data_IF_208171601303
#
_entry.id   IF_208171601303
#
_cell.length_a   1.000
_cell.length_b   1.000
_cell.length_c   1.000
_cell.angle_alpha   90.00
_cell.angle_beta   90.00
_cell.angle_gamma   90.00
#
_symmetry.space_group_name_H-M   'P 1'
#
loop_
_entity.id
_entity.type
_entity.pdbx_description
1 polymer ?
#
# COMPACT_ATOMS: atom_id res chain seq x y z
N UNK A 1 0.33 -5.94 0.44
CA UNK A 1 1.72 -6.55 0.80
C UNK A 1 1.21 -7.48 2.45
N UNK A 2 1.94 -7.83 2.52
CA UNK A 2 1.64 -9.01 4.01
C UNK A 2 2.80 -8.98 4.55
N UNK A 3 2.46 -9.13 6.21
CA UNK A 3 3.50 -9.97 7.00
C UNK A 3 3.22 -10.78 7.40
N UNK A 4 4.58 -11.85 6.57
CA UNK A 4 4.78 -13.10 6.99
C UNK A 4 5.66 -13.42 7.67
N UNK A 5 5.06 -14.39 8.95
CA UNK A 5 6.63 -14.82 10.07
C UNK A 5 6.23 -16.27 10.01
N UNK A 6 7.15 -16.88 11.05
CA UNK A 6 6.46 -17.91 11.98
C UNK A 6 6.28 -18.22 13.26
N UNK A 7 5.26 -18.38 13.39
CA UNK A 7 5.51 -18.22 15.68
C UNK A 7 5.71 -20.24 15.71
N UNK A 8 6.72 -19.96 16.94
CA UNK A 8 7.03 -21.19 17.62
C UNK A 8 6.49 -20.93 18.89
N UNK A 9 5.99 -22.07 19.97
CA UNK A 9 5.89 -22.15 20.61
C UNK A 9 6.62 -22.74 21.58
N UNK A 10 7.87 -22.19 22.28
CA UNK A 10 8.78 -22.67 22.88
C UNK A 10 8.16 -23.33 24.81
N UNK A 11 6.90 -23.15 25.14
CA UNK A 11 6.01 -23.76 25.76
C UNK A 11 6.72 -25.33 25.39
N UNK A 12 5.73 -26.32 27.20
CA UNK A 12 5.70 -27.54 27.21
C UNK A 12 4.43 -28.12 26.62
N UNK A 13 3.49 -27.41 26.61
CA UNK A 13 1.84 -27.71 26.48
C UNK A 13 1.57 -27.41 24.70
N UNK A 14 0.31 -27.55 24.54
CA UNK A 14 -0.22 -27.02 23.03
C UNK A 14 -0.88 -25.86 23.07
N UNK A 15 -0.73 -25.09 22.80
CA UNK A 15 -1.22 -23.38 22.52
C UNK A 15 -2.65 -23.59 21.64
N UNK A 16 -4.23 -23.64 22.53
CA UNK A 16 -5.00 -24.02 21.32
C UNK A 16 -5.94 -22.46 21.01
N UNK A 17 -6.58 -22.79 19.92
CA UNK A 17 -7.12 -21.54 19.24
C UNK A 17 -6.41 -20.37 19.28
N UNK A 18 -4.87 -20.21 18.70
CA UNK A 18 -3.75 -19.31 18.80
C UNK A 18 -4.92 -18.12 17.75
N UNK A 19 -3.86 -17.10 17.78
CA UNK A 19 -4.19 -15.68 17.01
C UNK A 19 -3.39 -14.88 16.86
N UNK A 20 -2.94 -14.36 16.01
CA UNK A 20 -1.80 -13.10 16.01
C UNK A 20 -2.83 -11.67 15.37
N UNK A 21 -2.66 -10.66 16.07
CA UNK A 21 -2.83 -9.62 15.33
C UNK A 21 -2.21 -8.59 15.67
N UNK A 22 -1.93 -7.74 14.76
CA UNK A 22 -1.13 -6.20 14.39
C UNK A 22 -1.69 -5.38 15.39
N UNK A 23 -0.80 -4.82 16.92
CA UNK A 23 -1.52 -4.06 17.40
C UNK A 23 -1.15 -2.70 17.66
N UNK A 24 -0.06 -2.65 16.97
CA UNK A 24 0.88 -1.22 16.99
C UNK A 24 2.29 -1.15 15.49
N UNK A 25 2.78 -0.32 16.10
CA UNK A 25 4.31 -0.50 15.51
C UNK A 25 3.67 0.81 14.11
N UNK A 26 4.45 0.67 12.69
CA UNK A 26 4.34 0.94 11.62
C UNK A 26 3.47 0.69 10.65
N UNK A 27 3.19 -0.21 11.22
CA UNK A 27 2.21 -1.20 10.42
C UNK A 27 1.07 -1.28 10.88
N UNK A 28 -0.31 -1.30 10.12
CA UNK A 28 -1.40 -1.49 10.34
C UNK A 28 -2.53 -2.23 9.79
N UNK A 29 -3.02 -2.97 10.76
CA UNK A 29 -4.19 -3.99 9.89
C UNK A 29 -5.31 -4.78 11.12
N UNK A 30 -6.67 -4.57 10.74
CA UNK A 30 -7.33 -4.86 11.24
C UNK A 30 -7.75 -7.00 11.35
N UNK A 31 -6.96 -7.41 11.11
CA UNK A 31 -7.05 -8.06 9.90
C UNK A 31 -6.45 -9.07 11.09
N UNK A 32 -7.04 -10.72 11.41
CA UNK A 32 -6.61 -11.51 11.85
C UNK A 32 -6.04 -12.50 11.62
N UNK A 33 -4.89 -13.13 11.60
CA UNK A 33 -4.26 -14.61 11.56
C UNK A 33 -4.44 -15.88 12.45
N UNK A 34 -5.48 -16.46 11.73
CA UNK A 34 -5.71 -17.57 13.28
C UNK A 34 -5.12 -18.80 12.73
N UNK A 35 -4.33 -19.41 13.73
CA UNK A 35 -3.46 -20.72 13.47
C UNK A 35 -3.91 -21.73 14.06
N UNK A 36 -4.70 -22.34 14.91
CA UNK A 36 -5.37 -23.05 15.34
C UNK A 36 -4.24 -23.71 16.57
N UNK A 37 -3.52 -25.29 16.36
CA UNK A 37 -3.55 -25.21 17.43
C UNK A 37 -2.00 -25.37 17.33
N UNK A 38 -0.93 -24.87 18.54
CA UNK A 38 0.06 -24.24 18.04
C UNK A 38 1.15 -25.55 18.74
N UNK A 39 1.46 -26.58 18.43
CA UNK A 39 2.39 -27.60 19.12
C UNK A 39 3.44 -26.67 19.54
N UNK A 40 4.10 -27.69 20.89
CA UNK A 40 5.29 -27.36 21.21
C UNK A 40 6.94 -27.63 20.27
N UNK A 41 7.70 -26.92 20.27
CA UNK A 41 8.48 -27.18 19.11
C UNK A 41 8.44 -27.16 17.80
N UNK A 42 6.68 -26.59 17.42
CA UNK A 42 6.63 -27.01 15.25
C UNK A 42 5.92 -26.05 15.67
N UNK A 43 7.10 -24.94 14.51
CA UNK A 43 6.70 -23.65 14.26
C UNK A 43 5.65 -23.23 12.93
N UNK A 44 4.67 -22.78 13.12
CA UNK A 44 3.61 -22.54 12.48
C UNK A 44 3.79 -20.91 11.42
N UNK A 45 3.45 -21.08 10.38
CA UNK A 45 3.27 -20.03 9.26
C UNK A 45 1.92 -18.78 9.87
N UNK A 46 2.40 -17.58 9.72
CA UNK A 46 1.48 -16.54 9.73
C UNK A 46 1.91 -15.92 8.63
N UNK A 47 -0.11 -15.13 8.21
CA UNK A 47 0.43 -14.07 7.71
C UNK A 47 -0.81 -12.92 7.67
N UNK A 48 -0.45 -11.97 8.02
CA UNK A 48 -1.42 -10.61 7.61
C UNK A 48 -1.56 -9.83 7.05
N UNK A 49 -2.81 -9.27 6.05
CA UNK A 49 -2.60 -8.43 4.92
C UNK A 49 -2.31 -7.02 5.52
N UNK A 50 -1.47 -6.40 5.26
CA UNK A 50 -1.30 -4.69 5.72
C UNK A 50 -2.07 -3.95 5.03
N UNK A 51 -2.69 -3.22 5.83
CA UNK A 51 -4.05 -2.05 5.05
C UNK A 51 -3.24 -1.13 5.47
N UNK A 52 -2.31 -0.28 5.89
CA UNK A 52 -1.93 0.85 5.53
C UNK A 52 -0.63 1.00 6.92
N UNK A 53 0.87 1.74 5.91
CA UNK A 53 1.58 1.64 6.81
C UNK A 53 1.71 3.29 7.35
N UNK A 54 1.81 3.13 8.48
CA UNK A 54 1.88 4.48 8.98
C UNK A 54 3.53 4.93 9.44
N UNK A 55 3.93 6.07 8.70
CA UNK A 55 5.15 6.31 8.61
C UNK A 55 5.60 6.87 9.83
N UNK A 56 6.33 6.15 10.77
CA UNK A 56 6.68 6.69 12.37
C UNK A 56 7.38 8.09 12.08
N UNK A 57 7.62 9.00 12.86
CA UNK A 57 8.07 9.99 13.14
C UNK A 57 9.44 10.51 12.56
N UNK A 58 10.20 9.27 12.04
CA UNK A 58 11.36 9.21 11.00
C UNK A 58 10.90 8.96 10.05
N UNK A 59 10.79 9.94 9.00
CA UNK A 59 10.63 10.22 7.63
C UNK A 59 11.82 9.75 6.78
N UNK A 60 12.14 8.50 6.70
CA UNK A 60 13.19 8.37 5.90
C UNK A 60 13.05 6.79 5.29
N UNK A 61 12.00 6.01 4.87
CA UNK A 61 11.04 4.89 4.71
C UNK A 61 11.21 4.82 3.41
N UNK A 62 10.41 5.83 2.73
CA UNK A 62 9.89 5.55 1.07
C UNK A 62 11.43 5.70 0.20
N UNK A 63 12.89 6.02 0.52
CA UNK A 63 13.28 5.82 -0.03
C UNK A 63 14.56 5.34 -0.08
N UNK A 64 15.03 4.30 1.18
CA UNK A 64 15.92 3.47 1.36
C UNK A 64 16.12 1.88 1.17
N UNK A 65 16.16 1.40 0.22
CA UNK A 65 16.15 0.23 0.00
C UNK A 65 16.62 -1.39 0.98
N UNK A 66 16.29 -0.30 2.13
CA UNK A 66 17.20 -1.11 3.95
C UNK A 66 15.74 -0.81 4.81
N UNK A 67 14.84 -0.06 4.27
CA UNK A 67 14.02 0.51 5.60
C UNK A 67 13.53 -1.09 6.40
N UNK A 68 13.17 -0.50 8.04
CA UNK A 68 13.14 -2.03 8.83
C UNK A 68 11.93 -1.75 9.98
N UNK A 69 10.44 -1.72 9.14
CA UNK A 69 9.22 -1.42 10.06
C UNK A 69 9.28 -2.12 11.32
N UNK A 70 8.73 -1.35 12.29
CA UNK A 70 8.11 -1.52 14.04
C UNK A 70 7.55 -2.38 13.76
N UNK A 71 7.01 -3.34 13.90
CA UNK A 71 5.92 -3.85 14.48
C UNK A 71 5.21 -4.23 15.74
N UNK A 72 4.47 -4.40 16.32
CA UNK A 72 4.03 -5.38 17.91
C UNK A 72 2.75 -6.27 17.64
N UNK A 73 3.10 -7.50 18.04
CA UNK A 73 2.17 -8.38 17.31
C UNK A 73 1.46 -8.70 18.76
N UNK A 74 0.03 -9.31 19.58
CA UNK A 74 -0.48 -9.50 19.98
C UNK A 74 -0.76 -11.09 19.91
N UNK A 75 -0.47 -11.90 20.39
CA UNK A 75 -0.56 -13.57 20.21
C UNK A 75 -1.33 -13.52 21.09
N UNK A 76 -2.75 -14.26 21.21
CA UNK A 76 -3.72 -14.86 22.22
C UNK A 76 -3.91 -16.54 21.86
N UNK A 77 -4.14 -17.23 23.31
CA UNK A 77 -4.19 -18.61 22.97
C UNK A 77 -5.00 -19.01 24.04
N UNK A 78 -5.80 -20.65 23.69
CA UNK A 78 -5.99 -20.70 24.93
C UNK A 78 -4.90 -22.26 25.81
N UNK A 79 -4.91 -22.45 26.33
CA UNK A 79 -3.61 -23.11 27.22
C UNK A 79 -4.59 -24.12 27.35
N UNK A 80 -3.80 -26.09 27.85
CA UNK A 80 -4.61 -27.01 28.30
C UNK A 80 -5.76 -27.10 28.67
N UNK A 81 -5.84 -26.20 30.00
CA UNK A 81 -6.91 -25.64 31.38
C UNK A 81 -7.99 -25.32 30.55
N UNK A 82 -8.12 -24.39 29.22
CA UNK A 82 -8.50 -23.21 28.61
C UNK A 82 -8.51 -22.05 29.42
N UNK A 83 -7.54 -21.84 29.86
CA UNK A 83 -7.50 -20.27 30.44
C UNK A 83 -7.09 -19.46 29.02
N UNK A 84 -7.06 -18.26 28.67
CA UNK A 84 -7.11 -16.95 28.26
C UNK A 84 -5.29 -16.72 28.27
N UNK A 85 -4.65 -17.22 27.34
CA UNK A 85 -3.44 -16.74 27.71
C UNK A 85 -3.23 -15.49 26.38
N UNK A 86 -2.34 -14.42 26.91
CA UNK A 86 -1.74 -13.48 26.02
C UNK A 86 -0.50 -13.09 25.42
N UNK A 87 0.28 -13.26 24.77
CA UNK A 87 1.79 -12.36 24.96
C UNK A 87 1.73 -11.38 23.83
N UNK A 88 2.81 -10.30 23.75
CA UNK A 88 3.21 -8.90 22.98
C UNK A 88 4.48 -9.72 22.60
N UNK A 89 4.70 -9.71 21.34
CA UNK A 89 5.69 -10.14 20.70
C UNK A 89 6.06 -8.32 19.57
N UNK A 90 7.38 -7.69 19.50
CA UNK A 90 7.93 -6.56 19.18
C UNK A 90 9.11 -6.94 18.12
N UNK A 91 8.86 -6.73 16.89
CA UNK A 91 10.01 -7.00 16.11
C UNK A 91 10.22 -6.03 14.67
N UNK A 92 11.66 -5.70 14.08
CA UNK A 92 11.67 -4.98 13.43
C UNK A 92 11.60 -5.86 11.99
N UNK A 93 10.95 -5.70 11.26
CA UNK A 93 10.74 -6.26 9.90
C UNK A 93 11.21 -5.51 8.69
N UNK A 94 11.85 -5.73 7.39
CA UNK A 94 12.64 -5.54 6.14
C UNK A 94 11.12 -5.20 5.25
N UNK A 95 11.25 -4.26 4.82
CA UNK A 95 10.46 -3.92 3.83
C UNK A 95 10.51 -4.34 2.72
N UNK A 96 9.84 -4.63 1.92
CA UNK A 96 10.80 -5.27 0.67
C UNK A 96 11.06 -3.43 -0.21
N UNK A 97 11.70 -3.37 -1.34
CA UNK A 97 11.93 -2.46 -2.11
C UNK A 97 10.81 -2.30 -2.58
N UNK A 98 9.82 -1.17 -2.75
CA UNK A 98 9.37 -0.82 -4.43
C UNK A 98 10.12 -0.99 -5.17
N UNK A 99 10.23 -1.53 -6.10
CA UNK A 99 10.57 -1.73 -7.37
C UNK A 99 9.59 -0.80 -8.46
N UNK A 100 10.06 0.38 -8.62
CA UNK A 100 8.97 1.51 -9.53
C UNK A 100 8.77 0.96 -10.49
N UNK A 101 8.00 0.14 -10.58
CA UNK A 101 7.44 -0.32 -12.30
C UNK A 101 7.08 1.39 -11.98
N UNK A 102 7.46 1.68 -13.29
CA UNK A 102 7.13 2.90 -13.85
C UNK A 102 5.37 3.43 -13.68
N UNK A 103 4.64 3.64 -13.10
CA UNK A 103 3.61 3.72 -12.96
C UNK A 103 2.99 4.67 -13.90
N UNK A 104 3.11 4.28 -14.83
CA UNK A 104 2.42 5.39 -16.17
C UNK A 104 1.71 6.58 -15.58
N UNK A 105 2.01 7.84 -15.24
CA UNK A 105 1.01 8.63 -14.40
C UNK A 105 -0.31 8.41 -15.15
N UNK A 106 -1.08 8.50 -13.98
CA UNK A 106 -2.66 9.32 -14.49
C UNK A 106 -2.31 10.80 -15.12
N UNK A 107 -1.92 11.04 -16.05
CA UNK A 107 -1.98 12.35 -16.97
C UNK A 107 -3.10 13.41 -16.07
N UNK A 108 -1.93 13.53 -15.03
CA UNK A 108 -2.51 15.07 -14.67
C UNK A 108 -2.27 16.10 -15.92
N UNK A 109 -2.82 16.64 -16.38
CA UNK A 109 -2.68 17.17 -17.11
C UNK A 109 -1.37 18.46 -16.96
N UNK A 110 -0.52 18.69 -17.12
CA UNK A 110 0.06 19.69 -16.81
C UNK A 110 0.25 20.96 -17.31
N UNK A 111 0.27 22.32 -16.43
CA UNK A 111 -0.22 23.22 -17.11
C UNK A 111 0.14 23.97 -18.62
N UNK A 112 1.64 22.78 -19.08
CA UNK A 112 2.39 22.79 -20.09
C UNK A 112 1.16 22.53 -21.43
N UNK A 113 1.12 21.29 -20.90
CA UNK A 113 0.10 20.15 -22.29
C UNK A 113 -1.43 21.13 -22.28
N UNK A 114 -2.11 21.78 -20.94
CA UNK A 114 -3.38 22.51 -21.07
C UNK A 114 -2.81 23.88 -22.06
N UNK A 115 -1.54 24.64 -22.15
CA UNK A 115 -1.11 25.30 -23.11
C UNK A 115 -0.96 25.29 -24.80
N UNK A 116 -0.32 23.74 -24.87
CA UNK A 116 -0.50 23.47 -25.92
C UNK A 116 -1.57 23.34 -26.87
N UNK A 117 -2.86 22.89 -26.13
CA UNK A 117 -4.20 22.34 -26.57
C UNK A 117 -5.12 23.42 -26.70
N UNK A 118 -4.31 24.64 -25.96
CA UNK A 118 -5.24 26.14 -25.92
C UNK A 118 -4.56 26.50 -26.94
N UNK A 119 -3.37 26.44 -27.62
CA UNK A 119 -2.75 27.00 -28.71
C UNK A 119 -2.93 26.73 -30.24
N UNK A 120 -3.30 25.40 -30.08
CA UNK A 120 -3.46 24.52 -31.18
C UNK A 120 -4.86 24.82 -31.57
N UNK A 121 -5.96 24.83 -30.00
CA UNK A 121 -7.74 25.63 -31.07
C UNK A 121 -7.64 26.59 -31.46
N UNK A 122 -7.22 27.72 -30.74
CA UNK A 122 -7.12 28.93 -31.00
C UNK A 122 -6.25 29.24 -32.94
N UNK A 123 -5.40 28.05 -33.33
CA UNK A 123 -5.13 28.24 -34.52
C UNK A 123 -5.87 27.98 -35.56
N UNK A 124 -6.96 27.17 -34.82
CA UNK A 124 -7.38 26.12 -36.06
C UNK A 124 -9.41 27.04 -36.09
N UNK A 125 -9.57 27.54 -35.21
CA UNK A 125 -10.52 28.58 -35.26
C UNK A 125 -10.08 30.06 -36.01
N UNK A 126 -8.90 30.56 -35.85
CA UNK A 126 -8.64 31.53 -36.90
C UNK A 126 -8.74 31.17 -37.76
N UNK A 127 -8.30 29.57 -38.79
CA UNK A 127 -8.27 29.73 -39.58
C UNK A 127 -9.24 29.21 -40.47
N UNK A 128 -10.23 28.86 -39.72
CA UNK A 128 -11.56 28.70 -39.96
C UNK A 128 -12.49 30.32 -39.97
N UNK A 129 -12.22 30.78 -39.59
CA UNK A 129 -12.80 32.53 -39.66
C UNK A 129 -11.78 32.97 -40.56
N UNK A 130 -10.72 32.93 -41.02
CA UNK A 130 -9.92 33.26 -41.91
C UNK A 130 -10.46 33.00 -43.59
N UNK A 131 -10.58 31.72 -43.49
CA UNK A 131 -11.19 30.94 -44.83
C UNK A 131 -12.66 31.25 -44.87
N UNK A 132 -13.19 31.21 -44.44
CA UNK A 132 -14.81 31.53 -43.84
C UNK A 132 -15.06 33.16 -44.61
N UNK A 133 -14.18 33.91 -43.73
CA UNK A 133 -14.19 35.56 -44.73
C UNK A 133 -13.73 35.43 -46.12
N UNK A 134 -12.77 34.79 -46.33
CA UNK A 134 -12.18 34.75 -47.69
C UNK A 134 -12.77 34.06 -48.78
N UNK A 135 -13.94 33.00 -48.44
CA UNK A 135 -15.32 32.62 -49.14
C UNK A 135 -16.35 34.02 -49.11
N UNK A 136 -16.55 34.56 -48.63
CA UNK A 136 -17.51 35.22 -48.42
C UNK A 136 -17.21 36.63 -49.24
N UNK A 137 -16.03 36.91 -49.20
CA UNK A 137 -15.56 38.13 -50.20
C UNK A 137 -15.63 37.78 -51.40
N UNK A 138 -14.89 36.51 -51.81
CA UNK A 138 -15.19 35.86 -53.18
C UNK A 138 -16.41 35.81 -53.52
N UNK A 139 -17.83 36.05 -52.92
CA UNK A 139 -19.04 35.58 -52.93
C UNK A 139 -19.46 37.06 -53.93
N UNK A 140 -18.91 38.04 -53.73
CA UNK A 140 -19.61 39.20 -54.32
C UNK A 140 -19.10 39.32 -56.02
N UNK A 141 -18.70 38.62 -56.78
CA UNK A 141 -18.85 39.33 -58.18
C UNK A 141 -19.90 38.58 -58.92
N UNK A 142 -20.98 38.80 -58.67
CA UNK A 142 -21.76 38.50 -59.59
C UNK A 142 -22.91 40.07 -60.43
#
# INVERSE_FOLDING_TARGET
>A
LFLVGRLLNEGTETASYTRVKIIGGDLESSMVSYLGDLNPNAPLLFNIPIEHVVPGNDRSWMDKSNASCYVVLNVTYMDSLRNRGSTILKAYVKMPAVESETRQSSQLIGLREILMIAVISIAVIVSAVYLARRMARAGETT
#
